data_IF_646973901433
#
_entry.id   IF_646973901433
#
_cell.length_a   1.000
_cell.length_b   1.000
_cell.length_c   1.000
_cell.angle_alpha   90.00
_cell.angle_beta   90.00
_cell.angle_gamma   90.00
#
_symmetry.space_group_name_H-M   'P 1'
#
loop_
_entity.id
_entity.type
_entity.pdbx_description
1 polymer ?
#
# COMPACT_ATOMS: atom_id res chain seq x y z
N UNK A 1 25.05 9.68 7.02
CA UNK A 1 23.54 9.90 6.80
C UNK A 1 22.88 10.54 6.91
N UNK A 2 22.05 11.57 6.91
CA UNK A 2 20.94 12.85 7.38
C UNK A 2 20.02 12.32 6.97
N UNK A 3 18.55 12.30 7.39
CA UNK A 3 17.44 12.69 6.36
C UNK A 3 16.34 13.54 7.19
N UNK A 4 15.92 13.82 6.63
CA UNK A 4 14.41 14.51 6.77
C UNK A 4 13.64 14.42 6.60
N UNK A 5 12.89 13.03 7.52
CA UNK A 5 11.65 12.37 7.28
C UNK A 5 10.27 13.60 7.56
N UNK A 6 9.30 13.25 6.27
CA UNK A 6 7.94 14.47 6.43
C UNK A 6 6.96 12.83 6.52
N UNK A 7 6.53 13.21 7.04
CA UNK A 7 5.17 12.09 7.45
C UNK A 7 3.74 13.15 8.06
N UNK A 8 2.89 12.32 7.64
CA UNK A 8 1.50 12.84 8.01
C UNK A 8 1.49 12.31 9.45
N UNK A 9 0.66 13.04 10.46
CA UNK A 9 0.92 12.94 11.94
C UNK A 9 -0.14 11.51 12.28
N UNK A 10 -0.70 10.97 11.18
CA UNK A 10 -1.41 9.89 11.34
C UNK A 10 -0.47 8.79 11.23
N UNK A 11 0.22 9.18 10.26
CA UNK A 11 1.00 7.58 9.98
C UNK A 11 2.36 7.32 10.84
N UNK A 12 2.14 5.97 11.28
CA UNK A 12 3.21 5.39 12.13
C UNK A 12 4.01 5.39 11.47
N UNK A 13 5.60 6.22 11.25
CA UNK A 13 6.63 5.88 10.81
C UNK A 13 8.04 5.82 11.61
N UNK A 14 7.74 5.13 13.50
CA UNK A 14 8.55 4.68 14.61
C UNK A 14 9.51 3.84 14.29
N UNK A 15 8.57 2.57 13.12
CA UNK A 15 9.28 1.30 12.88
C UNK A 15 10.59 1.60 12.01
N UNK A 16 10.73 2.56 11.59
CA UNK A 16 11.15 3.10 10.10
C UNK A 16 12.61 3.73 10.56
N UNK A 17 11.88 4.84 11.54
CA UNK A 17 13.17 5.45 12.23
C UNK A 17 14.17 4.64 13.53
N UNK A 18 13.80 3.64 14.02
CA UNK A 18 14.84 2.90 14.63
C UNK A 18 15.16 2.01 14.03
N UNK A 19 14.83 1.81 12.98
CA UNK A 19 15.70 0.72 12.08
C UNK A 19 17.21 1.46 11.18
N UNK A 20 16.48 2.93 10.55
CA UNK A 20 17.59 4.12 10.53
C UNK A 20 18.23 4.30 10.90
N UNK A 21 18.41 4.37 12.36
CA UNK A 21 19.14 4.75 13.08
C UNK A 21 20.39 3.34 13.92
N UNK A 22 18.98 2.59 13.93
CA UNK A 22 20.42 1.01 14.30
C UNK A 22 21.68 0.78 12.99
N UNK A 23 20.80 1.90 11.64
CA UNK A 23 22.22 1.68 10.81
C UNK A 23 22.65 2.55 10.63
N UNK A 24 22.87 3.60 11.23
CA UNK A 24 23.81 4.78 12.06
C UNK A 24 23.48 5.79 10.81
N UNK A 25 22.20 6.10 10.62
CA UNK A 25 21.39 7.29 9.73
C UNK A 25 20.77 7.70 10.90
N UNK A 26 21.07 9.42 10.74
CA UNK A 26 20.23 10.01 11.35
C UNK A 26 18.87 10.77 11.34
N UNK A 27 17.61 10.96 11.70
CA UNK A 27 16.32 11.21 11.21
C UNK A 27 15.73 12.09 11.91
N UNK A 28 15.46 12.99 11.25
CA UNK A 28 14.85 14.66 11.61
C UNK A 28 13.82 14.41 11.47
N UNK A 29 12.53 13.84 11.96
CA UNK A 29 11.09 13.55 11.80
C UNK A 29 10.51 14.94 11.96
N UNK A 30 9.97 15.03 11.03
CA UNK A 30 8.83 16.24 10.83
C UNK A 30 9.56 17.62 10.99
N UNK A 31 10.59 17.94 10.80
CA UNK A 31 11.56 18.66 10.47
C UNK A 31 12.42 19.00 9.42
N UNK A 32 13.04 20.28 8.64
CA UNK A 32 13.74 20.03 7.85
C UNK A 32 15.12 20.67 8.50
N UNK A 33 16.20 19.56 8.42
CA UNK A 33 17.62 20.23 9.13
C UNK A 33 18.51 20.33 7.67
N UNK A 34 19.45 21.73 8.05
CA UNK A 34 19.85 22.33 6.65
C UNK A 34 20.96 21.31 6.49
N UNK A 35 21.38 20.97 7.25
CA UNK A 35 22.72 19.33 6.69
C UNK A 35 22.26 18.22 6.68
N UNK A 36 20.61 18.22 6.17
CA UNK A 36 20.20 16.99 5.72
C UNK A 36 20.64 16.47 4.07
N UNK A 37 21.05 15.35 4.41
CA UNK A 37 21.50 14.95 2.98
C UNK A 37 20.10 14.20 1.80
N UNK A 38 19.41 14.03 2.80
CA UNK A 38 17.94 14.32 1.65
C UNK A 38 16.71 14.36 2.72
N UNK A 39 16.00 14.76 1.85
CA UNK A 39 14.14 15.38 2.69
C UNK A 39 13.54 13.92 1.56
N UNK A 40 12.75 13.35 2.74
CA UNK A 40 11.98 12.09 2.75
C UNK A 40 10.88 12.20 2.77
N UNK A 41 10.08 12.01 1.73
CA UNK A 41 8.43 12.39 1.88
C UNK A 41 7.89 10.78 1.98
N UNK A 42 7.25 10.34 3.09
CA UNK A 42 6.51 8.96 3.07
C UNK A 42 4.80 8.93 2.32
N UNK A 43 4.72 9.98 1.76
CA UNK A 43 2.95 10.06 1.17
C UNK A 43 3.38 11.08 0.20
N UNK A 44 2.15 11.36 -0.49
CA UNK A 44 1.28 11.87 -1.40
C UNK A 44 1.12 13.25 -1.11
N UNK A 45 0.33 12.91 0.03
CA UNK A 45 -0.28 14.14 0.48
C UNK A 45 0.17 15.23 0.62
N UNK A 46 1.67 15.32 1.10
CA UNK A 46 2.67 16.12 1.43
C UNK A 46 3.03 16.93 0.59
N UNK A 47 3.33 16.13 -0.99
CA UNK A 47 3.77 16.46 -2.46
C UNK A 47 3.69 17.86 -2.37
N UNK A 48 2.69 18.96 -1.61
CA UNK A 48 2.11 20.38 -1.93
C UNK A 48 3.62 20.75 -1.18
N UNK A 49 3.98 20.75 -0.79
CA UNK A 49 5.81 21.28 0.17
C UNK A 49 6.55 20.93 -0.41
N UNK A 50 6.75 20.26 -1.57
CA UNK A 50 7.99 20.17 -2.40
C UNK A 50 8.83 21.02 -2.92
N UNK A 51 7.77 22.35 -3.62
CA UNK A 51 8.17 23.25 -3.96
C UNK A 51 8.77 24.23 -2.82
N UNK A 52 8.05 24.74 -1.71
CA UNK A 52 8.86 25.42 -0.42
C UNK A 52 10.37 24.53 0.06
N UNK A 53 10.21 23.32 0.07
CA UNK A 53 11.29 22.34 0.24
C UNK A 53 12.50 22.74 -0.70
N UNK A 54 12.13 22.61 -2.25
CA UNK A 54 12.84 22.96 -3.28
C UNK A 54 13.62 24.42 -3.07
N UNK A 55 12.70 25.41 -2.87
CA UNK A 55 12.96 27.23 -2.79
C UNK A 55 13.93 27.23 -1.52
N UNK A 56 13.69 26.44 -0.39
CA UNK A 56 14.45 26.48 0.92
C UNK A 56 15.27 26.09 0.99
N UNK A 57 15.71 24.59 0.30
CA UNK A 57 16.37 24.43 0.43
C UNK A 57 17.16 23.16 -0.90
N UNK A 58 17.68 24.05 -1.62
CA UNK A 58 17.69 23.56 -3.44
C UNK A 58 18.67 22.73 -4.18
N UNK A 59 19.38 22.61 -2.61
CA UNK A 59 20.36 21.48 -2.93
C UNK A 59 20.62 19.93 -1.92
N UNK A 60 19.68 20.08 -1.38
CA UNK A 60 18.67 19.06 -0.61
C UNK A 60 17.82 18.21 -1.68
N UNK A 61 18.22 16.87 -1.93
CA UNK A 61 16.95 15.71 -3.14
C UNK A 61 16.45 16.01 -1.91
N UNK A 62 15.15 15.80 -2.45
CA UNK A 62 14.32 15.62 -2.84
C UNK A 62 13.57 13.60 -2.85
N UNK A 63 13.72 12.79 -2.11
CA UNK A 63 13.14 11.07 -2.85
C UNK A 63 11.59 11.37 -2.08
N UNK A 64 11.27 10.26 -2.54
CA UNK A 64 9.13 9.91 -2.30
C UNK A 64 8.76 8.56 -2.21
N UNK A 65 8.42 8.36 -1.19
CA UNK A 65 7.67 7.11 -1.31
C UNK A 65 6.04 7.30 -1.51
N UNK A 66 6.01 6.74 -2.54
CA UNK A 66 4.49 6.83 -3.67
C UNK A 66 4.15 5.25 -3.64
N UNK A 67 3.03 5.34 -2.35
CA UNK A 67 2.12 4.73 -1.87
C UNK A 67 1.17 4.24 -3.11
N UNK A 68 0.29 5.13 -3.20
CA UNK A 68 -1.25 5.18 -4.11
C UNK A 68 -0.93 5.82 -5.08
N UNK A 69 -1.72 5.77 -6.03
CA UNK A 69 -1.95 6.53 -7.27
C UNK A 69 -3.64 7.12 -7.34
N UNK A 70 -3.17 8.28 -7.04
CA UNK A 70 -4.59 9.02 -6.71
C UNK A 70 -4.99 9.50 -7.78
N UNK A 71 -4.73 9.39 -8.66
CA UNK A 71 -4.86 10.56 -9.90
C UNK A 71 -7.05 11.06 -9.93
N UNK A 72 -7.82 9.85 -9.79
CA UNK A 72 -9.14 10.17 -9.83
C UNK A 72 -9.72 10.42 -8.19
N UNK A 73 -8.73 10.90 -7.28
CA UNK A 73 -9.09 11.73 -6.40
C UNK A 73 -8.42 13.32 -6.35
N UNK A 74 -7.20 13.25 -6.87
CA UNK A 74 -7.39 14.63 -7.56
C UNK A 74 -7.77 15.14 -8.63
N UNK A 75 -8.66 14.75 -9.10
CA UNK A 75 -9.66 14.62 -10.39
C UNK A 75 -10.96 15.47 -9.72
N UNK A 76 -11.00 15.28 -8.10
CA UNK A 76 -12.59 15.00 -7.95
C UNK A 76 -12.21 16.52 -7.07
N UNK A 77 -13.21 17.21 -6.71
CA UNK A 77 -13.39 18.61 -6.08
C UNK A 77 -12.84 18.12 -4.66
N UNK A 78 -11.30 18.57 -4.43
CA UNK A 78 -11.20 18.13 -2.73
C UNK A 78 -10.88 19.43 -2.36
N UNK A 79 -11.25 19.25 -1.09
CA UNK A 79 -10.76 20.52 -0.19
C UNK A 79 -9.40 21.15 0.13
N UNK A 80 -8.51 20.63 -0.84
CA UNK A 80 -7.08 21.77 -0.46
C UNK A 80 -7.14 22.02 -2.41
N UNK A 81 -7.97 22.34 -3.04
CA UNK A 81 -8.08 22.59 -4.32
C UNK A 81 -6.71 22.14 -5.09
N UNK A 82 -6.16 21.14 -4.89
CA UNK A 82 -4.95 19.84 -5.79
C UNK A 82 -5.93 19.21 -7.03
N UNK A 83 -5.26 19.87 -8.45
CA UNK A 83 -5.47 18.78 -9.04
C UNK A 83 -4.39 17.99 -9.76
N UNK A 84 -4.73 16.69 -10.63
CA UNK A 84 -3.52 16.03 -10.88
C UNK A 84 -2.42 16.80 -11.77
N UNK A 85 -2.14 17.73 -12.47
CA UNK A 85 -1.47 18.66 -12.97
C UNK A 85 -0.30 19.01 -12.20
N UNK A 86 -0.78 19.29 -11.22
CA UNK A 86 0.07 20.27 -9.79
C UNK A 86 0.59 18.79 -9.07
N UNK A 87 0.04 17.75 -8.84
CA UNK A 87 0.45 16.57 -8.30
C UNK A 87 1.15 16.20 -9.14
N UNK A 88 1.22 16.25 -10.68
CA UNK A 88 2.74 15.54 -11.20
C UNK A 88 3.47 16.69 -11.34
N UNK A 89 3.78 17.71 -11.82
CA UNK A 89 4.68 18.48 -10.80
C UNK A 89 5.17 18.55 -10.20
N UNK A 90 5.18 18.14 -8.85
CA UNK A 90 5.66 17.65 -7.65
C UNK A 90 6.08 16.49 -7.46
N UNK A 91 5.66 15.41 -8.16
CA UNK A 91 6.31 14.13 -8.75
C UNK A 91 7.66 14.16 -9.79
N UNK A 92 7.37 15.30 -10.42
CA UNK A 92 8.24 15.42 -11.41
C UNK A 92 9.87 16.20 -10.66
N UNK A 93 9.81 16.72 -9.59
CA UNK A 93 10.86 17.61 -9.17
C UNK A 93 11.16 16.21 -8.06
N UNK A 94 10.64 15.42 -7.51
CA UNK A 94 11.58 14.41 -7.08
C UNK A 94 12.78 13.89 -7.25
N UNK A 95 14.05 13.57 -6.90
CA UNK A 95 15.35 12.94 -7.62
C UNK A 95 14.69 11.27 -7.96
N UNK A 96 13.97 10.69 -6.77
CA UNK A 96 13.22 9.30 -7.07
C UNK A 96 12.02 9.34 -6.15
N UNK A 97 11.23 8.24 -7.25
CA UNK A 97 10.01 7.68 -6.64
C UNK A 97 10.05 6.28 -6.22
N UNK A 98 9.67 6.27 -5.13
CA UNK A 98 9.84 4.97 -4.64
C UNK A 98 8.38 4.15 -4.57
N UNK A 99 7.71 3.13 -5.82
CA UNK A 99 6.86 2.58 -5.95
C UNK A 99 6.96 0.90 -5.25
N UNK A 100 5.18 1.15 -4.87
CA UNK A 100 5.02 -0.15 -4.16
C UNK A 100 5.00 -1.31 -5.10
N UNK A 101 4.45 -1.07 -6.40
CA UNK A 101 4.17 -2.14 -6.92
C UNK A 101 4.35 -1.55 -8.46
N UNK A 102 4.66 -2.19 -9.47
CA UNK A 102 4.79 -2.32 -10.80
C UNK A 102 3.52 -1.44 -11.76
N UNK A 103 2.53 -1.53 -11.19
CA UNK A 103 1.27 -0.88 -11.63
C UNK A 103 1.15 0.52 -11.38
N UNK A 104 1.66 0.81 -10.19
CA UNK A 104 2.00 2.32 -10.13
C UNK A 104 3.17 2.94 -10.81
N UNK A 105 4.15 2.15 -11.17
CA UNK A 105 5.44 2.82 -11.74
C UNK A 105 4.43 2.77 -13.54
N UNK A 106 3.98 1.65 -13.83
CA UNK A 106 3.21 1.84 -14.80
C UNK A 106 2.29 3.08 -15.34
N UNK A 107 1.42 3.42 -14.45
CA UNK A 107 0.71 4.67 -14.28
C UNK A 107 1.65 5.72 -14.23
N UNK A 108 2.61 5.62 -13.30
CA UNK A 108 3.72 6.91 -13.64
C UNK A 108 3.76 7.37 -14.83
N UNK A 109 4.46 6.38 -15.60
CA UNK A 109 4.71 6.48 -16.91
C UNK A 109 3.66 7.16 -17.92
N UNK A 110 2.80 6.13 -17.64
CA UNK A 110 1.78 6.66 -18.78
C UNK A 110 1.02 8.09 -18.30
N UNK A 111 1.04 8.65 -17.38
CA UNK A 111 0.96 10.02 -16.68
C UNK A 111 2.25 10.93 -17.43
N UNK A 112 3.34 10.52 -18.16
CA UNK A 112 4.44 11.24 -18.43
C UNK A 112 5.26 11.67 -17.34
N UNK A 113 5.55 10.68 -15.88
CA UNK A 113 6.34 10.43 -15.05
C UNK A 113 7.78 10.01 -15.89
N UNK A 114 9.07 10.54 -15.79
CA UNK A 114 9.96 9.83 -16.01
C UNK A 114 10.20 8.59 -15.68
N UNK A 115 10.29 7.37 -15.73
CA UNK A 115 10.28 5.63 -15.51
C UNK A 115 11.52 5.88 -15.04
N UNK A 116 12.86 6.24 -15.52
CA UNK A 116 13.94 6.29 -14.88
C UNK A 116 14.08 6.78 -13.49
N UNK A 117 13.15 7.16 -12.48
CA UNK A 117 12.88 7.99 -11.39
C UNK A 117 12.08 7.06 -10.55
N UNK A 118 11.44 6.10 -11.35
CA UNK A 118 10.39 5.23 -10.46
C UNK A 118 11.08 3.89 -10.63
N UNK A 119 11.32 3.76 -8.89
CA UNK A 119 11.94 2.67 -8.39
C UNK A 119 10.83 1.76 -7.79
N UNK A 120 10.58 0.48 -8.04
CA UNK A 120 9.82 -0.82 -7.00
C UNK A 120 10.68 -1.36 -6.02
N UNK A 121 9.72 -0.42 -4.70
CA UNK A 121 9.98 -1.11 -3.38
C UNK A 121 8.73 -1.98 -3.04
N UNK A 122 9.06 -3.08 -2.82
CA UNK A 122 7.76 -3.61 -1.98
C UNK A 122 7.47 -3.41 -0.67
N UNK A 123 6.64 -2.81 -0.28
CA UNK A 123 6.59 -2.35 1.08
C UNK A 123 6.29 -3.78 2.22
N UNK A 124 7.41 -3.46 3.43
CA UNK A 124 6.59 -4.33 4.34
C UNK A 124 5.82 -4.81 5.02
N UNK A 125 5.12 -5.79 4.82
CA UNK A 125 4.10 -6.54 6.09
C UNK A 125 4.42 -6.80 7.37
N UNK A 126 3.74 -6.18 8.03
CA UNK A 126 3.95 -6.39 9.37
C UNK A 126 3.36 -7.43 9.61
N UNK A 127 3.88 -8.80 9.86
CA UNK A 127 3.05 -10.05 10.07
C UNK A 127 2.90 -10.65 11.37
N UNK A 128 1.69 -10.38 11.81
CA UNK A 128 1.72 -11.13 13.47
C UNK A 128 1.57 -12.73 13.66
N UNK A 129 1.93 -13.12 14.64
CA UNK A 129 1.70 -13.86 15.51
C UNK A 129 0.29 -14.38 16.24
N UNK A 130 -0.59 -14.97 15.85
CA UNK A 130 -2.08 -15.35 16.23
C UNK A 130 -1.71 -16.83 16.91
N UNK A 131 -2.21 -16.78 17.99
CA UNK A 131 -2.03 -17.44 18.91
C UNK A 131 -3.52 -18.54 19.23
N UNK A 132 -4.30 -17.89 18.59
CA UNK A 132 -5.46 -17.80 18.52
C UNK A 132 -5.92 -19.57 17.65
N UNK A 133 -7.48 -19.87 17.38
CA UNK A 133 -7.64 -20.89 17.06
C UNK A 133 -7.98 -20.16 15.25
N UNK A 134 -7.54 -21.26 14.33
CA UNK A 134 -7.97 -20.86 12.88
C UNK A 134 -8.75 -21.66 12.71
N UNK A 135 -10.04 -20.94 12.41
CA UNK A 135 -11.35 -21.75 12.08
C UNK A 135 -12.00 -21.01 10.59
N UNK A 136 -13.29 -21.43 10.84
CA UNK A 136 -14.43 -20.70 9.35
C UNK A 136 -15.39 -20.96 10.20
N UNK A 137 -15.83 -19.60 10.64
CA UNK A 137 -16.72 -19.24 11.27
C UNK A 137 -17.77 -18.76 10.23
N UNK A 138 -17.44 -18.78 8.91
CA UNK A 138 -18.85 -18.76 8.02
C UNK A 138 -19.54 -17.38 7.50
N UNK A 139 -18.50 -16.73 7.26
CA UNK A 139 -18.38 -15.31 6.83
C UNK A 139 -17.42 -15.33 5.83
N UNK A 140 -17.67 -14.37 5.15
CA UNK A 140 -16.43 -13.43 3.73
C UNK A 140 -15.91 -12.21 5.01
N UNK A 141 -14.86 -11.56 5.22
CA UNK A 141 -14.17 -10.88 5.85
C UNK A 141 -14.01 -9.76 4.78
N UNK A 142 -15.14 -8.30 4.60
CA UNK A 142 -14.08 -7.54 3.77
C UNK A 142 -12.88 -6.96 4.36
N UNK A 143 -11.91 -6.59 3.51
CA UNK A 143 -10.23 -6.26 4.25
C UNK A 143 -10.23 -4.76 4.05
N UNK A 144 -11.09 -4.10 3.24
CA UNK A 144 -11.25 -2.46 2.75
C UNK A 144 -11.87 -1.82 3.31
N UNK A 145 -11.53 -0.66 3.85
CA UNK A 145 -12.55 -0.23 4.91
C UNK A 145 -13.15 1.07 3.88
N UNK A 146 -14.71 1.54 4.13
CA UNK A 146 -15.22 2.35 3.70
C UNK A 146 -14.63 3.93 3.00
N UNK A 147 -14.53 3.97 2.04
CA UNK A 147 -13.94 5.16 1.38
C UNK A 147 -15.02 5.68 1.10
N UNK A 148 -15.24 7.07 1.44
CA UNK A 148 -16.58 7.89 1.47
C UNK A 148 -16.93 8.34 0.03
N UNK A 149 -16.00 8.15 -0.88
CA UNK A 149 -15.77 8.80 -1.72
C UNK A 149 -15.95 8.36 -3.47
N UNK A 150 -15.98 7.05 -3.19
CA UNK A 150 -16.33 6.03 -3.96
C UNK A 150 -17.56 5.84 -4.62
N UNK A 151 -18.10 6.34 -6.03
CA UNK A 151 -19.06 5.44 -6.55
C UNK A 151 -19.74 4.26 -6.96
N UNK A 152 -18.63 3.47 -6.78
CA UNK A 152 -18.71 2.33 -7.21
C UNK A 152 -18.71 1.27 -5.87
N UNK A 153 -18.69 1.98 -4.50
CA UNK A 153 -18.82 0.76 -3.74
C UNK A 153 -19.66 -0.11 -3.02
N UNK A 154 -20.16 -0.62 -2.41
CA UNK A 154 -20.70 -1.33 -2.25
C UNK A 154 -21.28 -2.82 -2.78
N UNK A 155 -20.70 -2.62 -3.58
CA UNK A 155 -21.28 -4.32 -4.71
C UNK A 155 -20.98 -5.45 -3.66
N UNK A 156 -19.61 -5.63 -3.03
CA UNK A 156 -20.03 -6.65 -2.32
C UNK A 156 -20.82 -7.08 -1.05
N UNK A 157 -21.73 -5.75 -0.47
CA UNK A 157 -22.56 -6.01 -0.25
C UNK A 157 -23.30 -6.32 -0.53
N UNK A 158 -23.80 -5.88 -1.73
CA UNK A 158 -24.93 -6.07 -2.75
C UNK A 158 -25.15 -7.45 -2.80
N UNK A 159 -24.00 -8.52 -3.11
CA UNK A 159 -23.42 -9.40 -3.73
C UNK A 159 -23.69 -10.59 -2.94
N UNK A 160 -23.35 -10.38 -1.51
CA UNK A 160 -23.52 -11.08 -0.09
C UNK A 160 -24.96 -10.88 0.08
N UNK A 161 -25.43 -9.97 0.04
CA UNK A 161 -26.81 -9.75 0.65
C UNK A 161 -27.85 -10.45 -0.28
N UNK A 162 -27.71 -10.48 -1.92
CA UNK A 162 -28.65 -11.33 -2.75
C UNK A 162 -28.23 -13.02 -2.55
N UNK A 163 -26.74 -13.28 -1.99
CA UNK A 163 -26.62 -14.25 -2.38
C UNK A 163 -26.98 -14.86 -0.40
N UNK A 164 -27.36 -14.74 0.43
CA UNK A 164 -27.73 -14.68 1.75
C UNK A 164 -26.08 -15.17 2.48
N UNK A 165 -25.18 -14.34 2.15
CA UNK A 165 -23.71 -14.69 2.40
C UNK A 165 -23.51 -14.10 3.13
N UNK A 166 -22.92 -14.37 4.78
CA UNK A 166 -22.42 -13.48 5.73
C UNK A 166 -21.46 -12.50 5.35
N UNK A 167 -21.60 -11.11 5.40
CA UNK A 167 -20.44 -9.65 5.33
C UNK A 167 -19.94 -9.64 6.62
N UNK A 168 -18.37 -9.43 6.98
CA UNK A 168 -18.25 -8.93 7.97
C UNK A 168 -16.93 -8.15 8.16
N UNK A 169 -17.04 -6.81 8.36
CA UNK A 169 -16.09 -5.39 8.39
C UNK A 169 -15.55 -5.23 9.58
N UNK A 170 -13.98 -4.93 9.79
CA UNK A 170 -13.28 -4.79 10.89
C UNK A 170 -14.23 -3.36 11.40
N UNK A 171 -14.50 -3.14 12.46
CA UNK A 171 -15.45 -1.36 12.86
C UNK A 171 -14.17 -0.35 12.94
N UNK A 172 -14.61 0.80 12.25
CA UNK A 172 -13.55 1.71 12.59
C UNK A 172 -13.10 2.12 13.87
N UNK A 173 -11.84 1.89 13.91
CA UNK A 173 -10.84 1.74 15.29
C UNK A 173 -11.18 0.53 16.13
N UNK A 174 -11.08 -0.90 15.84
CA UNK A 174 -11.07 -1.79 16.09
C UNK A 174 -9.75 -2.58 16.94
N UNK A 175 -9.77 -2.89 17.53
CA UNK A 175 -8.00 -3.41 17.80
C UNK A 175 -7.84 -4.19 16.91
N UNK A 176 -5.93 -4.10 16.72
CA UNK A 176 -5.11 -5.26 16.57
C UNK A 176 -6.08 -6.62 16.87
N UNK A 177 -5.87 -7.30 17.42
CA UNK A 177 -6.45 -8.23 18.27
C UNK A 177 -7.90 -8.89 17.64
N UNK A 178 -8.74 -7.50 17.77
CA UNK A 178 -10.07 -7.95 17.34
C UNK A 178 -10.02 -8.45 15.48
N UNK A 179 -9.19 -7.56 14.80
CA UNK A 179 -8.88 -7.71 13.49
C UNK A 179 -8.45 -8.95 12.78
N UNK A 180 -7.21 -9.01 13.97
CA UNK A 180 -6.64 -10.87 13.33
C UNK A 180 -7.76 -11.61 13.91
N UNK A 181 -8.36 -11.29 15.16
CA UNK A 181 -9.82 -12.88 14.89
C UNK A 181 -10.06 -12.58 14.23
N UNK A 182 -10.68 -11.56 13.31
CA UNK A 182 -11.87 -12.10 12.31
C UNK A 182 -11.29 -12.19 10.72
N UNK A 183 -9.14 -12.02 10.69
CA UNK A 183 -8.60 -12.67 9.44
C UNK A 183 -8.75 -14.20 9.83
N UNK A 184 -8.82 -14.73 11.62
CA UNK A 184 -8.10 -16.13 11.66
C UNK A 184 -9.92 -17.14 11.17
N UNK A 185 -11.02 -16.20 11.84
CA UNK A 185 -12.46 -17.15 11.92
C UNK A 185 -12.96 -16.93 10.42
N UNK A 186 -12.73 -15.82 9.47
CA UNK A 186 -13.31 -15.61 7.82
C UNK A 186 -12.88 -17.06 7.05
N UNK A 187 -14.19 -17.14 6.40
CA UNK A 187 -13.98 -18.26 5.42
C UNK A 187 -13.29 -17.97 4.37
N UNK A 188 -13.28 -16.52 3.53
CA UNK A 188 -12.52 -16.18 3.24
C UNK A 188 -11.93 -14.54 2.98
N UNK A 189 -10.89 -13.66 2.93
CA UNK A 189 -11.45 -12.24 2.56
C UNK A 189 -11.78 -12.03 0.84
N UNK A 190 -12.21 -10.99 0.97
CA UNK A 190 -12.59 -9.88 -0.29
C UNK A 190 -12.26 -8.30 0.08
N UNK A 191 -11.16 -8.35 -1.30
CA UNK A 191 -10.42 -7.19 -1.32
C UNK A 191 -11.39 -6.11 -2.14
N UNK A 192 -12.57 -5.46 -1.95
CA UNK A 192 -13.10 -4.06 -3.29
C UNK A 192 -12.13 -3.48 -3.79
N UNK A 193 -11.88 -3.39 -4.73
CA UNK A 193 -11.34 -2.23 -6.05
C UNK A 193 -11.81 -0.85 -5.48
N UNK A 194 -10.52 -0.32 -5.51
CA UNK A 194 -10.31 1.31 -4.67
C UNK A 194 -9.62 1.51 -5.91
N UNK A 195 -10.00 2.76 -6.78
CA UNK A 195 -8.85 3.78 -7.42
C UNK A 195 -7.83 4.16 -6.53
N UNK A 196 -7.19 3.90 -5.27
CA UNK A 196 -7.09 4.71 -4.21
C UNK A 196 -5.67 3.36 -3.92
N UNK A 197 -6.63 2.36 -3.39
CA UNK A 197 -5.45 1.32 -2.84
C UNK A 197 -4.90 0.39 -4.22
N UNK A 198 -3.36 0.77 -4.02
CA UNK A 198 -2.66 -0.01 -4.52
C UNK A 198 -2.13 -1.51 -3.91
N UNK A 199 -2.28 -1.87 -2.90
CA UNK A 199 -1.82 -3.21 -2.19
C UNK A 199 -2.70 -2.97 -0.73
N UNK A 200 -3.41 -4.15 -0.60
CA UNK A 200 -3.86 -4.30 0.55
C UNK A 200 -2.58 -5.13 0.97
N UNK A 201 -2.38 -4.93 2.52
CA UNK A 201 -1.14 -5.64 2.92
C UNK A 201 -2.32 -6.81 4.29
N UNK A 202 -3.81 -6.29 4.63
CA UNK A 202 -3.84 -7.01 4.74
C UNK A 202 -4.66 -8.82 4.07
N UNK A 203 -4.79 -8.37 2.75
CA UNK A 203 -4.45 -9.40 2.00
C UNK A 203 -3.19 -10.74 2.36
N UNK A 204 -1.77 -10.16 2.65
CA UNK A 204 -1.00 -10.41 3.15
C UNK A 204 -0.97 -11.54 4.46
N UNK A 205 -1.65 -10.55 5.56
CA UNK A 205 -1.82 -10.85 6.80
C UNK A 205 -2.82 -11.90 6.78
N UNK A 206 -3.88 -12.05 6.18
CA UNK A 206 -4.92 -13.30 6.10
C UNK A 206 -3.90 -14.31 5.07
N UNK A 207 -3.46 -14.27 4.48
CA UNK A 207 -2.85 -15.14 3.37
C UNK A 207 -2.23 -15.91 4.45
N UNK A 208 -1.13 -15.62 5.53
CA UNK A 208 -0.19 -16.06 6.79
C UNK A 208 -1.15 -16.70 7.25
N UNK A 209 -2.24 -16.62 7.74
CA UNK A 209 -3.59 -17.60 8.74
C UNK A 209 -3.98 -18.86 6.99
N UNK A 210 -3.54 -18.92 6.20
CA UNK A 210 -4.29 -20.08 5.30
C UNK A 210 -5.66 -19.36 4.55
N UNK A 211 -6.15 -18.05 4.65
CA UNK A 211 -6.78 -17.26 3.93
C UNK A 211 -7.04 -16.89 2.74
N UNK A 212 -7.34 -17.54 1.56
CA UNK A 212 -7.54 -16.81 -0.07
C UNK A 212 -8.12 -15.83 0.26
N UNK A 213 -7.69 -15.02 -0.96
CA UNK A 213 -8.19 -13.57 -0.96
C UNK A 213 -8.88 -13.83 -2.40
N UNK A 214 -10.19 -12.94 -2.13
CA UNK A 214 -10.66 -12.49 -3.63
C UNK A 214 -10.43 -11.24 -3.81
N UNK A 215 -9.60 -10.61 -4.92
CA UNK A 215 -9.76 -9.43 -5.22
C UNK A 215 -9.73 -8.84 -6.30
N UNK A 216 -9.57 -7.62 -6.53
CA UNK A 216 -10.33 -7.09 -7.94
C UNK A 216 -8.74 -7.05 -8.86
N UNK A 217 -8.93 -8.29 -10.12
CA UNK A 217 -7.40 -7.68 -11.42
C UNK A 217 -7.60 -6.20 -11.83
N UNK A 218 -8.20 -5.27 -11.70
CA UNK A 218 -7.67 -4.13 -11.84
C UNK A 218 -6.22 -3.20 -11.49
N UNK A 219 -5.97 -3.00 -12.82
CA UNK A 219 -4.55 -2.18 -12.68
C UNK A 219 -3.90 -1.12 -11.66
N UNK A 220 -4.88 -1.10 -10.38
CA UNK A 220 -5.31 -0.30 -9.92
C UNK A 220 -4.55 -1.15 -8.27
N UNK A 221 -5.09 -2.21 -8.18
CA UNK A 221 -4.56 -2.90 -7.34
C UNK A 221 -3.35 -4.01 -7.17
N UNK A 222 -2.56 -3.39 -6.45
CA UNK A 222 -1.13 -3.95 -6.60
C UNK A 222 -1.03 -5.55 -6.13
N UNK A 223 -2.00 -6.50 -5.42
CA UNK A 223 -2.09 -7.41 -5.02
C UNK A 223 -1.34 -8.86 -5.91
N UNK A 224 -1.81 -8.29 -7.10
CA UNK A 224 -0.86 -9.35 -7.96
C UNK A 224 1.00 -9.24 -8.05
N UNK A 225 0.95 -8.42 -6.93
CA UNK A 225 2.68 -8.03 -7.29
C UNK A 225 3.10 -8.59 -5.61
N UNK A 226 2.09 -9.04 -4.94
CA UNK A 226 2.41 -9.88 -3.53
C UNK A 226 1.95 -11.01 -3.66
N UNK A 227 0.69 -11.27 -4.31
CA UNK A 227 0.55 -12.57 -4.05
C UNK A 227 0.35 -13.96 -5.41
N UNK A 228 0.55 -12.53 -6.45
CA UNK A 228 0.60 -13.65 -7.86
C UNK A 228 -0.57 -15.06 -8.03
N UNK A 229 -0.39 -15.47 -8.68
CA UNK A 229 -1.33 -16.81 -8.44
C UNK A 229 -2.09 -17.21 -7.46
N UNK A 230 -1.32 -16.78 -6.02
CA UNK A 230 -1.95 -16.99 -4.55
C UNK A 230 -3.75 -16.28 -4.19
N UNK A 231 -3.86 -15.70 -4.97
CA UNK A 231 -5.40 -15.13 -5.38
C UNK A 231 -6.67 -15.38 -5.75
N UNK A 232 -7.83 -15.26 -5.69
CA UNK A 232 -8.67 -15.49 -6.88
C UNK A 232 -8.96 -14.01 -7.63
N UNK A 233 -9.06 -13.54 -8.68
CA UNK A 233 -9.14 -12.40 -9.61
C UNK A 233 -10.24 -12.66 -10.27
N UNK A 234 -10.93 -10.65 -10.13
CA UNK A 234 -12.29 -10.85 -10.93
C UNK A 234 -12.37 -9.63 -11.66
N UNK A 235 -12.59 -9.19 -12.39
CA UNK A 235 -13.16 -8.43 -13.31
C UNK A 235 -14.14 -7.49 -12.74
N UNK A 236 -13.27 -5.84 -11.99
CA UNK A 236 -14.62 -5.05 -11.40
C UNK A 236 -15.34 -4.57 -12.29
N UNK A 237 -15.69 -4.39 -13.70
CA UNK A 237 -16.86 -3.96 -14.62
C UNK A 237 -17.83 -5.01 -14.37
N UNK A 238 -17.48 -6.06 -13.58
CA UNK A 238 -18.64 -6.92 -14.10
C UNK A 238 -19.22 -7.93 -13.47
N UNK A 239 -20.38 -7.01 -12.38
CA UNK A 239 -20.98 -7.26 -11.02
C UNK A 239 -21.67 -8.85 -11.32
N UNK A 240 -22.22 -9.17 -12.39
CA UNK A 240 -22.70 -10.70 -12.32
C UNK A 240 -21.66 -11.60 -12.04
N UNK A 241 -20.48 -12.17 -12.93
CA UNK A 241 -19.14 -12.21 -13.08
C UNK A 241 -18.43 -12.10 -11.47
N UNK A 242 -18.29 -11.31 -10.68
CA UNK A 242 -18.19 -10.95 -9.53
C UNK A 242 -18.83 -11.87 -8.45
N UNK A 243 -20.53 -11.39 -8.44
CA UNK A 243 -21.34 -12.29 -7.64
C UNK A 243 -20.70 -14.20 -7.86
N UNK A 244 -20.81 -14.28 -9.23
CA UNK A 244 -20.54 -15.80 -9.37
C UNK A 244 -19.58 -16.19 -8.78
N UNK A 245 -18.37 -15.27 -9.05
CA UNK A 245 -17.05 -15.65 -8.41
C UNK A 245 -17.48 -16.00 -7.04
N UNK A 246 -17.64 -15.22 -6.54
CA UNK A 246 -17.80 -14.79 -4.76
C UNK A 246 -18.80 -16.53 -4.49
N UNK A 247 -19.75 -16.35 -5.00
CA UNK A 247 -20.72 -17.67 -5.05
C UNK A 247 -19.97 -19.27 -5.01
N UNK A 248 -18.93 -19.21 -5.83
CA UNK A 248 -18.01 -19.92 -6.64
C UNK A 248 -17.11 -20.94 -5.12
N UNK A 249 -16.68 -19.39 -4.85
CA UNK A 249 -15.46 -19.27 -3.59
C UNK A 249 -16.04 -20.16 -2.35
N UNK A 250 -17.17 -18.95 -1.98
CA UNK A 250 -18.14 -19.66 -0.88
C UNK A 250 -18.32 -20.68 -0.51
N UNK A 251 -18.65 -21.64 -1.63
CA UNK A 251 -19.31 -23.18 -2.51
C UNK A 251 -17.88 -23.95 -2.06
N UNK A 252 -16.83 -23.63 -2.30
CA UNK A 252 -15.71 -24.24 -2.31
C UNK A 252 -14.49 -23.21 -2.33
N UNK A 253 -14.45 -23.06 -0.84
CA UNK A 253 -13.54 -22.29 -0.61
C UNK A 253 -12.27 -22.73 -0.63
N UNK A 254 -11.32 -22.37 -1.04
CA UNK A 254 -9.96 -22.44 -1.25
C UNK A 254 -9.34 -23.04 0.19
N UNK A 255 -8.44 -24.14 0.20
CA UNK A 255 -7.82 -24.18 1.77
C UNK A 255 -6.23 -24.45 1.21
N UNK A 256 -5.45 -23.26 1.16
CA UNK A 256 -4.22 -23.56 0.64
C UNK A 256 -3.30 -23.88 1.99
N UNK A 257 -2.24 -24.69 1.61
CA UNK A 257 -1.34 -25.22 2.12
C UNK A 257 -0.89 -23.85 3.29
N UNK A 258 -0.90 -24.46 4.74
CA UNK A 258 -0.40 -23.62 6.03
C UNK A 258 0.73 -23.20 5.63
N UNK A 259 1.52 -24.04 5.94
CA UNK A 259 3.15 -24.23 5.45
C UNK A 259 3.45 -23.17 4.31
N UNK A 260 3.56 -23.62 3.65
CA UNK A 260 3.40 -23.03 1.99
C UNK A 260 2.56 -21.34 2.73
N UNK A 261 1.64 -21.23 2.39
CA UNK A 261 1.58 -19.39 3.22
C UNK A 261 2.75 -18.70 3.70
N UNK A 262 2.82 -19.87 5.36
CA UNK A 262 3.66 -18.96 6.18
C UNK A 262 5.37 -18.90 5.68
N UNK A 263 5.35 -19.59 4.95
CA UNK A 263 6.92 -20.18 3.97
C UNK A 263 7.08 -18.44 3.48
N UNK A 264 5.55 -18.36 2.55
CA UNK A 264 5.70 -17.47 1.47
C UNK A 264 5.63 -16.21 1.94
N UNK A 265 4.60 -15.83 3.36
CA UNK A 265 4.71 -14.54 3.96
C UNK A 265 6.04 -14.30 4.49
N UNK A 266 7.16 -15.61 5.12
CA UNK A 266 8.03 -15.12 5.37
C UNK A 266 9.33 -14.59 4.73
N UNK A 267 9.14 -15.36 3.33
CA UNK A 267 10.43 -14.23 2.08
C UNK A 267 9.42 -13.46 1.65
N UNK A 268 8.56 -12.25 2.33
CA UNK A 268 8.03 -11.08 2.00
C UNK A 268 8.66 -9.90 2.42
N UNK A 269 9.41 -9.07 2.08
CA UNK A 269 10.30 -8.39 2.35
C UNK A 269 10.20 -7.46 3.75
N UNK A 270 11.06 -7.53 4.84
CA UNK A 270 10.97 -7.00 6.33
C UNK A 270 10.96 -5.65 6.08
N UNK A 271 11.32 -4.65 7.24
CA UNK A 271 11.23 -3.42 7.21
C UNK A 271 13.18 -3.36 7.08
N UNK A 272 13.72 -4.45 7.65
CA UNK A 272 15.55 -3.48 7.47
C UNK A 272 15.89 -3.87 5.89
N UNK A 273 14.58 -4.91 5.18
CA UNK A 273 14.46 -4.24 3.62
C UNK A 273 14.81 -3.35 3.06
N UNK A 274 13.19 -2.66 3.37
CA UNK A 274 12.81 -1.49 3.17
C UNK A 274 14.37 -0.55 3.19
N UNK A 275 14.63 -0.42 4.52
CA UNK A 275 15.16 1.21 4.80
C UNK A 275 16.49 0.25 4.20
N UNK A 276 17.70 -0.89 3.80
CA UNK A 276 18.55 -1.37 3.16
C UNK A 276 18.67 -0.52 1.91
N UNK A 277 17.05 -1.00 1.28
CA UNK A 277 16.70 -0.50 -0.34
C UNK A 277 16.78 1.03 -0.32
N UNK A 278 16.14 1.70 0.85
CA UNK A 278 15.84 3.43 1.02
C UNK A 278 17.25 3.73 0.97
N UNK A 279 18.22 3.54 1.94
CA UNK A 279 19.64 3.70 1.70
C UNK A 279 20.81 3.65 1.17
N UNK A 280 20.37 2.44 -0.08
CA UNK A 280 21.12 2.11 -1.45
C UNK A 280 20.51 3.07 -2.14
N UNK A 281 19.63 3.39 -2.20
CA UNK A 281 18.99 4.02 -3.27
C UNK A 281 19.54 5.68 -2.74
N UNK A 282 19.48 6.45 -2.06
CA UNK A 282 19.93 7.53 -1.56
C UNK A 282 21.69 7.71 -2.09
N UNK A 283 22.44 6.55 -1.36
CA UNK A 283 23.89 6.74 -1.71
C UNK A 283 24.00 6.27 -3.17
N UNK A 284 23.34 6.12 -4.58
CA UNK A 284 23.51 5.98 -5.61
C UNK A 284 22.85 7.44 -6.03
N UNK A 285 22.02 8.04 -5.55
CA UNK A 285 21.51 9.77 -5.55
C UNK A 285 22.88 10.42 -5.47
N UNK A 286 23.52 10.34 -4.70
CA UNK A 286 24.67 11.48 -4.15
C UNK A 286 26.07 10.76 -4.67
N UNK A 287 26.11 9.51 -5.33
CA UNK A 287 27.25 9.23 -6.51
C UNK A 287 27.00 10.13 -7.64
N UNK A 288 25.66 10.57 -8.17
CA UNK A 288 25.46 11.03 -9.16
C UNK A 288 25.99 12.11 -9.05
N UNK A 289 25.32 13.42 -7.80
CA UNK A 289 25.94 14.24 -8.14
C UNK A 289 26.77 14.56 -7.21
N UNK A 290 27.79 13.56 -7.15
CA UNK A 290 29.44 14.17 -7.32
C UNK A 290 30.38 14.08 -8.57
N UNK A 291 29.60 13.77 -9.42
CA UNK A 291 30.00 13.42 -11.18
C UNK A 291 29.53 14.72 -11.64
N UNK A 292 28.73 15.25 -11.59
CA UNK A 292 28.64 16.64 -11.89
C UNK A 292 29.31 18.11 -11.44
#
# INVERSE_FOLDING_TARGET
MRISLVTPPSQNVEPYIKVFESKGVKVDHNSIHPDADFIMMTTQAWLHLVDNFHNTFPDIPIVSLTLDFYKSIWNSPNPHGYNWNLYKHYLNKAEELWCISNEVITRMEEEGIDKDKCHLMKIWARFFEYEGEIKDDRYILKTIRPYKYDKNYGWLERACSELNIPLKQPNHGASEQEYHKLLAECSFMCSEYHETSTGGLGILEGYKLGKVSVVSDSPYHGAIDYLGDRAIYFDDKNNEKIKQIIKETWNNTPQPDLEDCINFCNNHPTIDDNVDFMIERMNIIKKRGQIE
#
